data_IF_531287213201
#
_entry.id   IF_531287213201
#
_cell.length_a   1.000
_cell.length_b   1.000
_cell.length_c   1.000
_cell.angle_alpha   90.00
_cell.angle_beta   90.00
_cell.angle_gamma   90.00
#
_symmetry.space_group_name_H-M   'P 1'
#
loop_
_entity.id
_entity.type
_entity.pdbx_description
1 polymer ?
#
# COMPACT_ATOMS: atom_id res chain seq x y z
N UNK A 1 -12.58 22.92 8.62
CA UNK A 1 -12.82 22.62 7.20
C UNK A 1 -13.34 23.97 6.55
N UNK A 2 -12.66 24.60 6.24
CA UNK A 2 -13.74 25.99 4.77
C UNK A 2 -14.17 25.47 3.43
N UNK A 3 -15.02 25.79 3.14
CA UNK A 3 -15.21 25.68 1.50
C UNK A 3 -14.31 25.86 0.52
N UNK A 4 -13.27 26.78 1.11
CA UNK A 4 -12.17 26.70 0.10
C UNK A 4 -11.07 26.05 0.29
N UNK A 5 -10.90 24.86 1.62
CA UNK A 5 -10.25 23.85 1.66
C UNK A 5 -10.82 22.42 1.13
N UNK A 6 -12.26 22.68 0.77
CA UNK A 6 -12.99 21.58 -0.02
C UNK A 6 -12.68 21.62 -1.49
N UNK A 7 -12.57 22.91 -2.00
CA UNK A 7 -12.40 23.29 -3.38
C UNK A 7 -11.06 23.35 -3.96
N UNK A 8 -10.25 22.59 -2.67
CA UNK A 8 -8.76 22.98 -3.48
C UNK A 8 -8.33 21.34 -3.39
N UNK A 9 -8.90 20.55 -2.45
CA UNK A 9 -9.27 19.14 -2.34
C UNK A 9 -9.81 18.19 -3.69
N UNK A 10 -11.08 18.47 -4.28
CA UNK A 10 -11.65 18.39 -5.37
C UNK A 10 -10.48 18.96 -6.36
N UNK A 11 -10.37 20.37 -6.28
CA UNK A 11 -9.48 20.74 -7.67
C UNK A 11 -8.26 19.77 -7.98
N UNK A 12 -7.47 19.28 -6.50
CA UNK A 12 -6.05 18.45 -6.30
C UNK A 12 -6.41 17.17 -7.33
N UNK A 13 -7.81 16.68 -6.91
CA UNK A 13 -8.25 15.44 -7.08
C UNK A 13 -8.59 15.03 -8.49
N UNK A 14 -9.42 15.58 -9.14
CA UNK A 14 -9.12 16.34 -10.74
C UNK A 14 -8.28 16.46 -11.19
N UNK A 15 -7.19 17.13 -10.72
CA UNK A 15 -5.40 17.46 -11.32
C UNK A 15 -5.04 16.33 -11.76
N UNK A 16 -4.94 15.49 -10.51
CA UNK A 16 -4.14 13.85 -10.64
C UNK A 16 -4.89 13.17 -11.42
N UNK A 17 -6.04 12.68 -11.51
CA UNK A 17 -6.69 12.50 -12.54
C UNK A 17 -6.92 12.19 -13.44
N UNK A 18 -6.69 13.63 -14.06
CA UNK A 18 -5.98 14.25 -15.26
C UNK A 18 -5.23 13.65 -16.03
N UNK A 19 -4.30 13.13 -14.97
CA UNK A 19 -2.61 12.80 -15.36
C UNK A 19 -3.27 11.19 -16.41
N UNK A 20 -3.02 10.78 -17.58
CA UNK A 20 -3.09 9.63 -18.50
C UNK A 20 -2.50 8.22 -17.87
N UNK A 21 -1.26 8.55 -17.00
CA UNK A 21 -1.02 7.46 -16.50
C UNK A 21 -2.25 6.78 -15.06
N UNK A 22 -2.07 7.60 -14.52
CA UNK A 22 -3.11 7.46 -13.33
C UNK A 22 -4.46 7.25 -13.78
N UNK A 23 -4.80 7.63 -14.87
CA UNK A 23 -6.42 7.45 -15.61
C UNK A 23 -6.08 5.89 -15.60
N UNK A 24 -5.11 5.51 -17.18
CA UNK A 24 -5.24 3.87 -17.07
C UNK A 24 -4.70 2.93 -15.83
N UNK A 25 -4.11 3.17 -14.96
CA UNK A 25 -3.97 2.07 -13.68
C UNK A 25 -5.13 2.19 -13.10
N UNK A 26 -6.08 3.48 -12.65
CA UNK A 26 -7.61 2.90 -12.27
C UNK A 26 -8.46 2.57 -13.11
N UNK A 27 -8.12 2.73 -14.35
CA UNK A 27 -9.35 1.89 -15.40
C UNK A 27 -9.01 0.43 -15.45
N UNK A 28 -7.96 0.40 -15.57
CA UNK A 28 -6.88 -1.01 -15.02
C UNK A 28 -7.52 -2.39 -14.08
N UNK A 29 -7.38 -0.88 -12.75
CA UNK A 29 -7.31 -1.46 -11.71
C UNK A 29 -8.62 -1.98 -11.57
N UNK A 30 -10.13 -0.94 -11.98
CA UNK A 30 -10.93 -1.07 -11.79
C UNK A 30 -11.56 -2.33 -12.78
N UNK A 31 -11.10 -2.30 -14.09
CA UNK A 31 -11.71 -3.66 -14.82
C UNK A 31 -11.24 -4.89 -13.86
N UNK A 32 -9.87 -5.38 -13.52
CA UNK A 32 -9.37 -6.24 -12.70
C UNK A 32 -9.77 -6.43 -11.16
N UNK A 33 -10.58 -5.38 -10.87
CA UNK A 33 -11.73 -5.38 -9.74
C UNK A 33 -12.74 -6.17 -10.04
N UNK A 34 -13.84 -5.92 -10.99
CA UNK A 34 -14.66 -5.76 -11.84
C UNK A 34 -14.37 -8.00 -11.43
N UNK A 35 -13.10 -8.29 -12.61
CA UNK A 35 -12.75 -9.51 -13.47
C UNK A 35 -12.75 -10.66 -11.66
N UNK A 36 -11.80 -9.92 -10.92
CA UNK A 36 -11.91 -10.82 -9.59
C UNK A 36 -13.23 -10.93 -9.05
N UNK A 37 -14.24 -9.84 -8.64
CA UNK A 37 -15.81 -9.48 -8.84
C UNK A 37 -16.65 -11.02 -9.44
N UNK A 38 -16.43 -11.66 -10.42
CA UNK A 38 -16.88 -12.50 -11.22
C UNK A 38 -16.91 -13.76 -10.84
N UNK A 39 -15.72 -14.39 -10.10
CA UNK A 39 -15.20 -15.97 -9.61
C UNK A 39 -15.09 -16.31 -8.49
N UNK A 40 -15.73 -17.10 -7.38
CA UNK A 40 -15.28 -17.72 -6.16
C UNK A 40 -15.99 -17.14 -4.82
N UNK A 41 -15.68 -17.58 -3.96
CA UNK A 41 -16.42 -17.07 -1.92
C UNK A 41 -15.59 -16.12 -1.99
N UNK A 42 -14.44 -15.91 -2.36
CA UNK A 42 -13.38 -15.02 -1.72
C UNK A 42 -13.59 -13.52 -2.89
N UNK A 43 -14.27 -13.58 -3.61
CA UNK A 43 -14.16 -12.26 -4.07
C UNK A 43 -14.16 -10.71 -4.03
N UNK A 44 -15.09 -10.69 -2.64
CA UNK A 44 -15.15 -9.86 -2.12
C UNK A 44 -13.74 -9.51 -1.37
N UNK A 45 -12.37 -10.17 -0.70
CA UNK A 45 -11.40 -9.91 -0.54
C UNK A 45 -10.26 -9.38 -1.71
N UNK A 46 -10.32 -10.20 -2.68
CA UNK A 46 -9.65 -10.20 -3.84
C UNK A 46 -10.14 -8.51 -4.39
N UNK A 47 -11.44 -8.31 -4.68
CA UNK A 47 -11.73 -6.50 -5.05
C UNK A 47 -11.04 -5.52 -4.06
N UNK A 48 -11.08 -5.78 -2.64
CA UNK A 48 -10.22 -5.04 -2.28
C UNK A 48 -9.14 -5.15 -1.77
N UNK A 49 -8.31 -6.19 -2.29
CA UNK A 49 -6.38 -6.30 -2.84
C UNK A 49 -6.36 -5.41 -3.93
N UNK A 50 -7.61 -5.50 -5.13
CA UNK A 50 -7.00 -5.44 -6.25
C UNK A 50 -7.34 -3.92 -6.14
N UNK A 51 -8.43 -3.35 -5.55
CA UNK A 51 -8.31 -1.84 -4.86
C UNK A 51 -7.53 -1.54 -4.57
N UNK A 52 -6.81 -2.07 -3.71
CA UNK A 52 -5.52 -1.19 -2.36
C UNK A 52 -4.38 -1.33 -3.37
N UNK A 53 -4.01 -2.31 -4.31
CA UNK A 53 -2.94 -2.37 -5.29
C UNK A 53 -2.91 -1.35 -6.31
N UNK A 54 -4.45 -1.03 -6.89
CA UNK A 54 -4.63 0.26 -7.97
C UNK A 54 -4.20 1.25 -6.93
N UNK A 55 -5.51 1.76 -5.62
CA UNK A 55 -4.58 2.92 -5.19
C UNK A 55 -3.16 3.15 -4.86
N UNK A 56 -2.47 2.36 -4.94
CA UNK A 56 -0.81 2.29 -4.60
C UNK A 56 -0.36 2.59 -5.44
N UNK A 57 -0.43 2.03 -6.33
CA UNK A 57 0.24 2.78 -7.77
C UNK A 57 0.16 3.46 -8.36
N UNK A 58 -1.13 4.17 -8.39
CA UNK A 58 -2.37 5.45 -8.93
C UNK A 58 -1.06 6.60 -7.82
N UNK A 59 -0.52 6.42 -6.89
CA UNK A 59 -0.63 7.39 -5.56
C UNK A 59 0.83 7.49 -5.91
N UNK A 60 1.59 6.86 -5.78
CA UNK A 60 3.00 5.81 -5.63
C UNK A 60 3.64 6.62 -7.31
N UNK A 61 2.86 6.03 -8.15
CA UNK A 61 3.62 5.50 -9.66
C UNK A 61 4.12 7.39 -10.31
N UNK A 62 5.30 7.83 -10.40
CA UNK A 62 5.40 8.83 -10.90
C UNK A 62 4.44 9.33 -12.49
N UNK A 63 3.31 9.67 -12.50
CA UNK A 63 2.49 10.02 -13.57
C UNK A 63 3.24 11.24 -14.78
N UNK A 64 3.71 12.23 -14.06
CA UNK A 64 4.80 13.26 -14.75
C UNK A 64 5.60 13.51 -14.26
N UNK A 65 6.49 13.79 -14.95
CA UNK A 65 7.98 13.92 -14.82
C UNK A 65 8.28 15.21 -14.92
N UNK A 66 7.48 16.11 -14.01
CA UNK A 66 7.55 17.47 -13.53
C UNK A 66 6.91 17.89 -11.99
N UNK A 67 7.55 17.38 -11.12
CA UNK A 67 6.81 17.85 -10.02
C UNK A 67 8.40 17.90 -9.15
N UNK A 68 9.50 17.72 -9.17
CA UNK A 68 10.85 17.45 -8.61
C UNK A 68 12.24 17.77 -8.41
N UNK A 69 11.59 19.39 -9.09
CA UNK A 69 12.98 20.43 -9.01
C UNK A 69 13.71 20.67 -7.48
N UNK A 70 12.89 20.46 -6.38
CA UNK A 70 13.34 20.72 -4.97
C UNK A 70 13.82 20.22 -4.19
N UNK A 71 13.53 18.82 -4.79
CA UNK A 71 13.64 17.33 -3.60
C UNK A 71 15.10 17.39 -3.59
N UNK A 72 16.10 17.29 -2.46
CA UNK A 72 17.29 16.45 -2.48
C UNK A 72 17.29 14.60 -3.08
N UNK A 73 17.82 14.63 -4.45
CA UNK A 73 17.48 13.76 -5.01
C UNK A 73 18.20 12.43 -4.14
N UNK A 74 17.90 11.33 -4.24
CA UNK A 74 18.32 10.72 -4.41
C UNK A 74 18.14 9.09 -5.57
N UNK A 75 19.38 9.49 -6.40
CA UNK A 75 19.56 8.25 -7.38
C UNK A 75 19.78 7.29 -6.77
N UNK A 76 19.52 5.97 -8.06
CA UNK A 76 19.15 4.62 -7.38
C UNK A 76 20.03 3.74 -6.59
N UNK A 77 21.02 4.21 -7.26
CA UNK A 77 22.50 3.85 -6.27
C UNK A 77 22.63 4.22 -5.17
N UNK A 78 22.02 5.85 -4.53
CA UNK A 78 21.93 6.58 -3.23
C UNK A 78 20.53 5.99 -2.36
N UNK A 79 19.98 5.45 -3.34
CA UNK A 79 19.19 5.08 -2.37
C UNK A 79 19.03 3.36 -1.59
N UNK A 80 19.68 2.57 -2.36
CA UNK A 80 20.16 1.40 -2.21
C UNK A 80 20.78 1.33 -1.08
N UNK A 81 22.01 2.40 -1.07
CA UNK A 81 23.07 2.70 0.08
C UNK A 81 22.16 3.15 1.53
N UNK A 82 21.71 4.32 1.50
CA UNK A 82 20.50 4.62 2.42
C UNK A 82 19.99 3.91 2.78
N UNK A 83 19.06 2.60 2.29
CA UNK A 83 18.32 1.63 2.68
C UNK A 83 19.29 0.99 3.43
N UNK A 84 20.07 0.71 3.89
CA UNK A 84 21.37 -0.39 4.54
C UNK A 84 22.19 0.58 5.34
N UNK A 85 22.04 1.67 5.46
CA UNK A 85 22.68 2.79 6.05
C UNK A 85 21.92 3.56 7.52
N UNK A 86 22.02 2.48 8.88
CA UNK A 86 21.75 2.95 10.11
C UNK A 86 21.34 4.57 10.30
N UNK A 87 21.74 5.74 9.60
CA UNK A 87 21.38 7.22 9.99
C UNK A 87 20.37 7.64 8.78
N UNK A 88 19.50 6.45 8.22
CA UNK A 88 18.46 6.85 7.73
C UNK A 88 17.06 5.98 8.15
N UNK A 89 17.98 5.09 9.71
CA UNK A 89 16.44 4.59 10.44
C UNK A 89 16.59 5.92 11.17
N UNK A 90 17.56 6.28 11.88
CA UNK A 90 18.01 7.68 13.04
C UNK A 90 16.64 8.60 12.57
N UNK A 91 16.91 8.95 11.08
CA UNK A 91 16.49 10.17 10.60
C UNK A 91 14.60 9.80 10.76
N UNK A 92 14.58 8.74 10.52
CA UNK A 92 12.54 7.60 10.41
C UNK A 92 12.26 8.03 12.07
N UNK A 93 13.22 7.41 12.84
CA UNK A 93 12.98 7.66 14.67
C UNK A 93 12.00 8.91 14.65
N UNK A 94 13.11 10.12 14.09
CA UNK A 94 12.48 11.71 15.24
C UNK A 94 11.19 12.00 14.01
N UNK A 95 10.91 11.56 12.78
CA UNK A 95 10.04 12.19 11.88
C UNK A 95 8.82 11.20 11.32
N UNK A 96 9.20 9.89 11.65
CA UNK A 96 8.66 9.05 10.42
C UNK A 96 7.24 9.23 10.12
N UNK A 97 6.63 8.56 11.22
CA UNK A 97 4.97 8.70 11.54
C UNK A 97 4.90 10.21 12.08
N UNK A 98 5.25 11.10 12.55
CA UNK A 98 5.06 12.03 12.66
C UNK A 98 4.25 13.46 11.61
N UNK A 99 4.64 12.88 10.58
CA UNK A 99 4.20 13.91 9.07
C UNK A 99 2.92 12.96 8.61
N UNK A 100 2.07 13.68 8.04
CA UNK A 100 1.14 13.48 7.40
C UNK A 100 1.18 12.66 5.94
N UNK A 101 2.29 12.55 5.38
CA UNK A 101 2.86 12.03 4.47
C UNK A 101 3.22 10.25 4.70
N UNK A 102 3.86 9.88 5.89
CA UNK A 102 4.30 9.35 6.78
C UNK A 102 3.03 7.97 7.47
N UNK A 103 1.98 8.91 8.10
CA UNK A 103 0.66 8.55 8.53
C UNK A 103 0.14 7.70 6.98
N UNK A 104 0.06 8.77 5.88
CA UNK A 104 -1.19 8.58 4.74
C UNK A 104 -0.44 7.26 4.19
N UNK A 105 0.92 6.58 4.14
CA UNK A 105 1.67 5.36 3.45
C UNK A 105 1.34 4.41 4.30
N UNK A 106 1.44 4.30 5.86
CA UNK A 106 0.89 3.28 6.79
C UNK A 106 -0.65 3.10 6.19
N UNK A 107 -1.14 4.08 6.33
CA UNK A 107 -3.05 4.26 6.12
C UNK A 107 -2.95 3.24 4.44
N UNK A 108 -2.71 3.68 3.45
CA UNK A 108 -2.50 3.20 2.02
C UNK A 108 -2.36 1.98 2.10
N UNK A 109 -0.88 1.19 2.75
CA UNK A 109 -1.01 -0.15 2.58
C UNK A 109 -1.28 -0.65 3.88
N UNK A 110 -1.90 -0.55 4.74
CA UNK A 110 -2.49 -1.42 5.34
C UNK A 110 -4.25 -1.92 4.86
N UNK A 111 -5.27 -1.07 4.37
CA UNK A 111 -6.12 -1.93 3.52
C UNK A 111 -5.69 -2.87 2.93
N UNK A 112 -4.81 -2.70 2.14
CA UNK A 112 -4.12 -3.28 0.69
C UNK A 112 -3.75 -4.56 1.45
N UNK A 113 -3.26 -4.51 2.35
CA UNK A 113 -2.45 -5.86 2.87
C UNK A 113 -3.65 -6.99 3.54
N UNK A 114 -4.07 -6.29 3.95
CA UNK A 114 -5.41 -6.97 4.86
C UNK A 114 -6.16 -7.61 4.16
N UNK A 115 -6.66 -7.28 2.91
CA UNK A 115 -7.77 -7.48 1.91
C UNK A 115 -6.56 -8.62 1.32
N UNK A 116 -5.28 -8.26 0.82
CA UNK A 116 -4.39 -9.71 0.04
C UNK A 116 -3.88 -10.27 1.05
N UNK A 117 -3.60 -10.52 2.33
CA UNK A 117 -3.77 -12.09 3.29
C UNK A 117 -5.38 -12.23 3.03
N UNK A 118 -6.53 -11.49 3.53
CA UNK A 118 -7.64 -12.51 3.30
C UNK A 118 -7.75 -13.54 2.05
N UNK A 119 -7.71 -12.82 1.23
CA UNK A 119 -7.75 -13.23 -0.14
C UNK A 119 -6.76 -14.39 -0.15
N UNK A 120 -5.76 -14.40 -0.42
CA UNK A 120 -4.70 -15.56 -0.74
C UNK A 120 -4.37 -16.20 1.17
N UNK A 121 -4.74 -15.75 1.83
CA UNK A 121 -4.83 -17.42 3.24
C UNK A 121 -3.38 -17.50 3.12
N UNK A 122 -2.09 -16.32 2.95
CA UNK A 122 -0.83 -17.04 2.83
C UNK A 122 -0.10 -15.37 3.38
N UNK A 123 -0.48 -15.44 4.82
CA UNK A 123 -0.08 -14.25 5.73
C UNK A 123 1.36 -13.71 5.64
N UNK A 124 2.18 -14.87 5.84
CA UNK A 124 4.20 -14.41 5.83
C UNK A 124 3.77 -13.76 4.11
N UNK A 125 3.40 -14.74 2.96
CA UNK A 125 3.76 -14.53 1.67
C UNK A 125 3.29 -12.48 1.65
N UNK A 126 1.92 -12.15 2.10
CA UNK A 126 1.51 -11.19 1.80
C UNK A 126 2.69 -10.43 2.74
N UNK A 127 2.79 -10.72 4.21
CA UNK A 127 3.32 -9.56 4.67
C UNK A 127 5.25 -9.25 3.99
N UNK A 128 6.10 -10.64 3.36
CA UNK A 128 7.14 -10.35 2.49
C UNK A 128 6.86 -9.79 1.00
N UNK A 129 5.23 -9.85 0.51
CA UNK A 129 5.31 -9.13 -1.05
C UNK A 129 5.23 -7.80 -0.53
N UNK A 130 4.10 -7.53 0.95
CA UNK A 130 4.11 -5.84 0.57
C UNK A 130 5.19 -5.04 1.14
N UNK A 131 6.30 -5.60 1.74
CA UNK A 131 7.31 -4.99 1.88
C UNK A 131 8.09 -4.81 0.64
N UNK A 132 8.18 -5.79 -0.33
CA UNK A 132 8.73 -6.01 -1.27
C UNK A 132 8.55 -5.14 -2.23
N UNK A 133 6.80 -4.91 -2.23
CA UNK A 133 5.71 -4.00 -3.60
C UNK A 133 7.04 -2.61 -3.20
N UNK A 134 6.47 -1.99 -1.66
CA UNK A 134 7.53 -1.24 -1.10
C UNK A 134 8.77 -0.34 -1.84
N UNK A 135 9.68 -1.56 -1.12
CA UNK A 135 10.69 -1.70 -1.71
C UNK A 135 11.18 -1.33 -3.45
N UNK A 136 10.12 -1.62 -4.05
CA UNK A 136 9.53 -1.82 -5.51
C UNK A 136 9.54 -0.50 -6.13
N UNK A 137 8.58 -0.13 -5.44
CA UNK A 137 8.10 1.00 -5.58
C UNK A 137 9.41 2.38 -5.84
N UNK A 138 9.72 2.18 -4.32
CA UNK A 138 10.81 3.30 -4.48
C UNK A 138 12.13 2.83 -5.48
N UNK A 139 12.36 1.95 -5.19
CA UNK A 139 13.62 1.78 -5.90
C UNK A 139 13.03 2.69 -7.52
N UNK A 140 11.81 1.95 -7.98
CA UNK A 140 11.50 2.79 -9.15
C UNK A 140 11.52 4.40 -9.10
N UNK A 141 10.92 4.72 -8.30
CA UNK A 141 10.81 6.39 -8.14
C UNK A 141 12.00 6.97 -8.02
N UNK A 142 13.18 6.04 -7.22
CA UNK A 142 14.48 6.92 -7.41
C UNK A 142 15.31 6.66 -8.68
N UNK A 143 14.92 6.60 -9.78
CA UNK A 143 15.29 5.99 -11.42
C UNK A 143 14.40 7.20 -11.85
N UNK A 144 13.73 7.77 -11.22
CA UNK A 144 12.83 8.74 -11.60
C UNK A 144 13.35 9.91 -11.31
N UNK A 145 12.65 11.03 -11.26
CA UNK A 145 12.58 12.64 -10.66
C UNK A 145 11.72 12.35 -8.88
N UNK A 146 11.09 11.55 -8.85
CA UNK A 146 10.78 11.73 -7.28
C UNK A 146 11.67 11.47 -6.41
N UNK A 147 11.87 12.09 -5.44
CA UNK A 147 12.48 11.56 -3.96
C UNK A 147 11.82 10.65 -3.21
N UNK A 148 13.01 9.28 -3.64
CA UNK A 148 12.44 7.97 -3.33
C UNK A 148 13.54 8.02 -1.65
N UNK A 149 12.91 7.20 0.16
CA UNK A 149 12.93 7.72 0.74
C UNK A 149 13.13 6.29 1.74
N UNK A 150 13.63 5.97 2.64
CA UNK A 150 13.74 4.97 3.22
C UNK A 150 12.52 5.37 4.17
N UNK A 151 12.04 6.08 4.53
CA UNK A 151 11.23 6.91 5.60
C UNK A 151 9.75 5.77 4.88
N UNK A 152 9.52 6.00 3.62
CA UNK A 152 8.63 5.29 2.73
C UNK A 152 9.00 4.01 3.16
N UNK A 153 9.53 3.77 2.83
CA UNK A 153 9.69 2.08 2.87
C UNK A 153 9.14 1.49 3.88
N UNK A 154 9.75 2.14 5.10
CA UNK A 154 9.05 1.99 6.58
C UNK A 154 7.77 1.95 6.95
N UNK A 155 7.44 3.02 6.43
CA UNK A 155 6.00 3.38 6.76
C UNK A 155 4.82 2.36 6.03
N UNK A 156 5.17 1.94 4.62
CA UNK A 156 4.50 1.78 4.21
C UNK A 156 4.48 -0.47 4.64
N UNK A 157 5.98 -0.64 5.23
CA UNK A 157 5.67 -1.94 5.55
C UNK A 157 5.27 -1.51 7.06
N UNK A 158 5.30 -1.03 8.06
CA UNK A 158 4.60 -0.83 9.16
C UNK A 158 2.87 -1.30 8.81
N UNK A 159 2.50 -0.22 7.56
CA UNK A 159 0.98 -0.36 6.85
C UNK A 159 1.03 -1.68 6.83
N UNK A 160 1.40 -2.53 5.85
CA UNK A 160 1.87 -3.98 5.40
C UNK A 160 1.33 -4.82 6.89
N UNK A 161 2.08 -4.97 7.98
CA UNK A 161 2.27 -5.71 8.69
C UNK A 161 1.10 -5.53 10.03
N UNK A 162 0.56 -4.21 9.92
CA UNK A 162 -0.49 -4.01 10.55
C UNK A 162 -2.32 -4.62 9.90
N UNK A 163 -2.16 -4.15 8.73
CA UNK A 163 -3.04 -5.55 7.77
C UNK A 163 -3.16 -6.76 7.79
N UNK A 164 -1.53 -7.04 7.70
CA UNK A 164 -1.32 -9.01 8.04
C UNK A 164 -1.81 -9.25 9.46
N UNK A 165 -1.49 -8.04 10.36
CA UNK A 165 -2.33 -8.56 12.25
C UNK A 165 -3.45 -8.52 11.75
N UNK A 166 -3.81 -7.48 11.27
CA UNK A 166 -5.84 -7.72 11.47
C UNK A 166 -6.43 -8.83 10.80
N UNK A 167 -5.59 -9.19 9.59
CA UNK A 167 -6.15 -10.18 9.26
C UNK A 167 -6.27 -11.60 9.77
N UNK A 168 -4.80 -11.78 10.37
CA UNK A 168 -5.21 -12.81 11.80
C UNK A 168 -5.73 -12.77 12.65
N UNK A 169 -5.75 -11.63 12.84
CA UNK A 169 -6.82 -11.67 13.95
C UNK A 169 -8.17 -12.01 13.68
N UNK A 170 -8.90 -11.56 12.95
CA UNK A 170 -10.11 -12.01 12.27
C UNK A 170 -9.79 -13.55 11.54
N UNK A 171 -8.92 -14.12 11.01
CA UNK A 171 -8.99 -15.55 10.55
C UNK A 171 -8.64 -16.39 11.60
N UNK A 172 -8.11 -16.36 12.66
CA UNK A 172 -7.65 -17.20 13.90
C UNK A 172 -9.23 -17.48 14.47
N UNK A 173 -9.60 -16.73 15.06
CA UNK A 173 -10.87 -17.42 15.68
C UNK A 173 -12.01 -17.80 14.74
N UNK A 174 -12.17 -17.56 13.70
CA UNK A 174 -13.22 -18.08 12.03
C UNK A 174 -12.89 -19.54 12.81
N UNK A 175 -11.39 -20.12 12.32
CA UNK A 175 -10.60 -21.16 11.95
C UNK A 175 -11.13 -22.04 13.20
N UNK A 176 -10.90 -21.44 14.68
CA UNK A 176 -11.29 -22.17 15.78
C UNK A 176 -12.57 -22.27 15.96
N UNK A 177 -13.59 -21.63 15.58
CA UNK A 177 -15.04 -21.92 15.69
C UNK A 177 -15.01 -22.99 14.58
N UNK A 178 -14.57 -23.08 13.87
CA UNK A 178 -14.92 -24.24 12.07
C UNK A 178 -14.61 -25.26 12.98
N UNK A 179 -13.25 -25.37 13.56
CA UNK A 179 -12.91 -26.67 14.04
C UNK A 179 -13.76 -27.47 15.11
N UNK A 180 -13.85 -26.20 16.18
CA UNK A 180 -14.75 -26.85 17.33
C UNK A 180 -16.17 -27.50 16.91
N UNK A 181 -16.42 -27.24 16.04
CA UNK A 181 -18.11 -27.49 15.36
C UNK A 181 -17.75 -29.13 14.60
N UNK A 182 -16.55 -29.84 13.89
CA UNK A 182 -16.72 -31.10 13.14
C UNK A 182 -16.13 -31.87 14.37
N UNK A 183 -15.97 -31.75 15.17
CA UNK A 183 -16.25 -33.05 16.21
C UNK A 183 -18.22 -33.52 16.57
N UNK A 184 -18.62 -33.63 15.90
CA UNK A 184 -19.98 -34.40 16.49
C UNK A 184 -19.35 -35.75 16.97
N UNK A 185 -20.34 -36.13 18.29
CA UNK A 185 -20.14 -37.43 18.99
C UNK A 185 -19.79 -38.54 18.19
N UNK A 186 -19.93 -39.29 19.15
CA UNK A 186 -19.95 -40.77 18.98
C UNK A 186 -19.07 -41.79 18.51
N UNK A 187 -18.21 -42.88 18.89
CA UNK A 187 -18.73 -43.99 19.98
C UNK A 187 -18.03 -44.41 21.26
#
# INVERSE_FOLDING_TARGET
MTREDADGVVSGAIYVLGKPGVTAIVLGGLALAVAAGIWGRRRPWAIGAVLGLTAILALTIPVDGLSGLDAPRTNAEGFWTRLFDPSAYEMWRTYGLHSAEGMANVLLYMPFAFFAAMWSRRFALTAVAGVGLSVAIETVQSMTYRAATVGDVLNNSIGTLIGVALALAVSVPVWLWRRGRVTPAHT
#
